data_IF_740012239823
#
_entry.id   IF_740012239823
#
_cell.length_a   1.000
_cell.length_b   1.000
_cell.length_c   1.000
_cell.angle_alpha   90.00
_cell.angle_beta   90.00
_cell.angle_gamma   90.00
#
_symmetry.space_group_name_H-M   'P 1'
#
loop_
_entity.id
_entity.type
_entity.pdbx_description
1 polymer ?
#
# COMPACT_ATOMS: atom_id res chain seq x y z
N UNK A 1 8.90 24.46 -8.79
CA UNK A 1 7.60 24.52 -8.19
C UNK A 1 7.52 25.80 -8.16
N UNK A 2 6.30 26.48 -8.45
CA UNK A 2 5.77 27.79 -8.17
C UNK A 2 5.56 28.04 -6.21
N UNK A 3 5.82 28.97 -5.94
CA UNK A 3 6.00 29.88 -4.54
C UNK A 3 4.57 29.71 -4.47
N UNK A 4 4.59 29.31 -3.21
CA UNK A 4 3.60 28.75 -2.29
C UNK A 4 3.09 30.10 -1.45
N UNK A 5 1.27 30.23 -1.68
CA UNK A 5 0.55 31.38 -0.88
C UNK A 5 0.58 31.41 0.80
N UNK A 6 0.46 32.61 1.25
CA UNK A 6 0.11 32.39 2.97
C UNK A 6 -1.10 31.65 2.94
N UNK A 7 -2.08 31.00 2.31
CA UNK A 7 -2.99 30.48 3.11
C UNK A 7 -1.95 29.17 2.66
N UNK A 8 -1.74 28.63 1.92
CA UNK A 8 -0.94 27.17 1.35
C UNK A 8 -0.06 26.90 2.24
N UNK A 9 0.98 27.94 2.83
CA UNK A 9 1.79 27.83 4.07
C UNK A 9 0.90 27.39 5.65
N UNK A 10 -0.14 28.23 5.86
CA UNK A 10 -0.73 27.89 7.09
C UNK A 10 -1.45 26.56 6.88
N UNK A 11 -2.08 25.93 5.75
CA UNK A 11 -2.77 24.49 5.31
C UNK A 11 -1.44 23.47 5.77
N UNK A 12 -0.58 24.13 4.67
CA UNK A 12 1.29 22.98 4.57
C UNK A 12 1.31 22.90 6.81
N UNK A 13 1.33 23.84 7.36
CA UNK A 13 1.19 23.63 8.88
C UNK A 13 0.16 23.66 9.83
N UNK A 14 -0.54 23.45 9.29
CA UNK A 14 -1.72 22.73 9.66
C UNK A 14 -1.54 22.23 11.35
N UNK A 15 -1.57 22.48 12.56
CA UNK A 15 -1.71 21.87 13.61
C UNK A 15 -2.36 20.92 13.82
N UNK A 16 -3.92 21.07 13.47
CA UNK A 16 -4.23 19.95 13.10
C UNK A 16 -3.74 18.18 12.36
N UNK A 17 -2.80 18.15 12.05
CA UNK A 17 -1.88 17.30 11.45
C UNK A 17 -1.78 16.26 12.85
N UNK A 18 -2.00 15.20 12.73
CA UNK A 18 -1.96 13.93 13.67
C UNK A 18 -0.33 13.92 14.43
N UNK A 19 0.15 13.55 15.23
CA UNK A 19 1.20 14.03 15.94
C UNK A 19 2.38 13.02 15.35
N UNK A 20 1.34 11.78 14.85
CA UNK A 20 2.13 10.62 14.32
C UNK A 20 2.52 10.81 12.46
N UNK A 21 1.78 11.91 11.77
CA UNK A 21 2.32 11.87 10.63
C UNK A 21 4.13 12.25 10.69
N UNK A 22 4.85 12.40 11.63
CA UNK A 22 5.96 12.76 11.76
C UNK A 22 6.79 11.39 11.92
N UNK A 23 5.85 10.34 11.71
CA UNK A 23 6.19 8.64 11.51
C UNK A 23 5.50 8.59 10.12
N UNK A 24 5.38 8.88 9.16
CA UNK A 24 4.66 8.89 8.54
C UNK A 24 5.07 7.39 7.46
N UNK A 25 4.09 6.86 6.53
CA UNK A 25 4.87 5.69 6.06
C UNK A 25 5.51 6.24 4.89
N UNK A 26 6.70 6.09 4.59
CA UNK A 26 7.23 6.46 3.48
C UNK A 26 7.23 5.90 2.27
N UNK A 27 6.36 6.20 1.15
CA UNK A 27 6.72 5.39 0.09
C UNK A 27 7.95 5.43 -1.00
N UNK A 28 8.45 4.54 -1.56
CA UNK A 28 9.70 3.95 -1.93
C UNK A 28 9.49 3.23 -3.19
N UNK A 29 9.72 3.95 -4.16
CA UNK A 29 9.86 3.66 -5.49
C UNK A 29 10.74 2.09 -6.12
N UNK A 30 11.84 2.00 -5.04
CA UNK A 30 12.20 0.61 -5.17
C UNK A 30 11.27 -0.58 -4.42
N UNK A 31 10.23 -0.29 -3.80
CA UNK A 31 9.38 -1.06 -3.08
C UNK A 31 7.86 -1.09 -3.11
N UNK A 32 7.83 -1.02 -4.60
CA UNK A 32 6.09 0.16 -4.92
C UNK A 32 5.05 -0.78 -4.49
N UNK A 33 5.31 -2.32 -3.61
CA UNK A 33 3.93 -2.95 -3.17
C UNK A 33 3.69 -2.61 -2.07
N UNK A 34 3.75 -1.32 -1.16
CA UNK A 34 2.75 -0.44 -0.14
C UNK A 34 2.27 0.90 -0.49
N UNK A 35 2.62 0.69 -2.02
CA UNK A 35 1.60 2.02 -2.58
C UNK A 35 0.47 1.86 -2.35
N UNK A 36 -0.61 1.35 -2.18
CA UNK A 36 -1.93 0.88 -1.89
C UNK A 36 -2.19 1.54 -0.79
N UNK A 37 -1.54 0.89 0.34
CA UNK A 37 -1.58 1.72 1.99
C UNK A 37 -1.15 2.77 1.88
N UNK A 38 -0.16 3.13 1.11
CA UNK A 38 0.23 4.83 1.34
C UNK A 38 -0.58 5.86 0.89
N UNK A 39 -1.57 5.46 0.06
CA UNK A 39 -2.31 6.16 -0.92
C UNK A 39 -3.40 6.24 0.03
N UNK A 40 -3.87 4.94 0.42
CA UNK A 40 -5.16 5.60 1.59
C UNK A 40 -4.76 6.09 2.84
N UNK A 41 -3.27 5.87 3.03
CA UNK A 41 -3.38 6.59 4.19
C UNK A 41 -2.88 7.93 4.18
N UNK A 42 -2.66 8.55 3.12
CA UNK A 42 -2.23 10.11 2.17
C UNK A 42 -3.90 10.20 2.08
N UNK A 43 -4.76 10.19 1.32
CA UNK A 43 -6.24 10.33 1.34
C UNK A 43 -6.88 10.54 2.66
N UNK A 44 -6.59 9.82 3.37
CA UNK A 44 -7.61 9.78 5.19
C UNK A 44 -7.13 10.94 5.66
N UNK A 45 -5.83 11.21 5.49
CA UNK A 45 -5.22 12.10 6.24
C UNK A 45 -5.70 13.28 5.69
N UNK A 46 -5.28 13.79 4.46
CA UNK A 46 -6.20 15.27 3.82
C UNK A 46 -7.25 15.23 4.11
N UNK A 47 -8.01 14.13 3.96
CA UNK A 47 -9.92 14.29 4.32
C UNK A 47 -9.94 14.22 5.67
N UNK A 48 -9.61 14.05 6.96
CA UNK A 48 -9.30 14.51 8.59
C UNK A 48 -8.61 15.71 8.94
N UNK A 49 -7.78 16.33 7.84
CA UNK A 49 -6.82 17.28 8.26
C UNK A 49 -7.82 18.77 7.42
N UNK A 50 -8.75 18.62 6.54
CA UNK A 50 -9.64 19.61 5.85
C UNK A 50 -8.99 20.10 4.54
N UNK A 51 -7.78 19.42 4.39
CA UNK A 51 -6.93 19.66 3.11
C UNK A 51 -7.90 19.53 1.94
N UNK A 52 -7.62 20.76 1.05
CA UNK A 52 -8.23 21.22 0.16
C UNK A 52 -7.21 21.76 -1.27
N UNK A 53 -6.07 21.72 -0.78
CA UNK A 53 -5.31 22.56 -1.74
C UNK A 53 -4.49 21.29 -2.64
N UNK A 54 -4.45 21.15 -3.59
CA UNK A 54 -3.86 20.23 -4.61
C UNK A 54 -2.02 20.62 -4.15
N UNK A 55 -1.91 21.80 -4.39
CA UNK A 55 -0.30 22.35 -4.07
C UNK A 55 0.15 21.57 -2.68
N UNK A 56 -0.41 21.60 -1.69
CA UNK A 56 -0.48 21.32 -0.35
C UNK A 56 -0.37 19.89 -0.54
N UNK A 57 -1.40 19.45 -0.74
CA UNK A 57 -1.32 17.72 -0.86
C UNK A 57 -0.09 17.13 -1.40
N UNK A 58 0.50 17.55 -2.77
CA UNK A 58 1.66 17.14 -3.33
C UNK A 58 2.72 17.17 -2.60
N UNK A 59 3.11 18.62 -1.74
CA UNK A 59 4.11 19.04 -1.21
C UNK A 59 4.24 18.17 0.01
N UNK A 60 2.89 17.68 0.63
CA UNK A 60 2.91 16.55 1.60
C UNK A 60 3.14 14.88 1.27
N UNK A 61 2.75 15.12 0.35
CA UNK A 61 2.98 13.55 -0.13
C UNK A 61 5.01 13.46 -1.02
N UNK A 62 5.10 14.31 -1.76
CA UNK A 62 6.69 14.82 -1.52
C UNK A 62 7.43 14.48 -0.31
N UNK A 63 6.62 14.99 1.04
CA UNK A 63 8.08 15.15 2.22
C UNK A 63 7.19 13.40 2.60
N UNK A 64 6.40 12.77 2.21
CA UNK A 64 6.26 11.45 2.72
C UNK A 64 6.81 9.97 1.69
N UNK A 65 8.00 10.55 1.16
CA UNK A 65 8.31 9.88 -0.45
C UNK A 65 10.29 9.79 0.03
N UNK A 66 10.68 8.76 -0.56
CA UNK A 66 12.30 8.94 -0.77
C UNK A 66 12.67 9.24 -1.86
N UNK A 67 14.15 9.98 -1.38
CA UNK A 67 14.57 11.11 -2.16
C UNK A 67 14.45 10.65 -3.71
N UNK A 68 15.02 9.45 -3.72
CA UNK A 68 14.76 8.61 -5.40
C UNK A 68 13.53 8.91 -5.77
N UNK A 69 12.44 8.30 -5.04
CA UNK A 69 11.11 8.77 -5.27
C UNK A 69 10.33 9.86 -6.00
N UNK A 70 10.65 11.00 -4.96
CA UNK A 70 10.86 12.39 -5.63
C UNK A 70 11.27 12.77 -6.55
N UNK A 71 12.64 12.27 -6.52
CA UNK A 71 13.49 12.62 -8.37
C UNK A 71 13.06 12.35 -9.34
N UNK A 72 12.00 11.10 -9.29
CA UNK A 72 11.37 10.15 -10.66
C UNK A 72 10.15 11.42 -10.64
N UNK A 73 9.06 11.54 -9.79
CA UNK A 73 7.79 12.13 -9.63
C UNK A 73 7.78 12.98 -10.01
N UNK A 74 9.03 14.56 -9.28
CA UNK A 74 8.62 16.04 -9.74
C UNK A 74 8.60 16.63 -11.19
N UNK A 75 8.98 15.27 -11.81
CA UNK A 75 8.81 15.94 -13.55
C UNK A 75 7.54 16.21 -14.06
N UNK A 76 6.53 15.24 -13.54
CA UNK A 76 5.38 14.93 -13.72
C UNK A 76 4.60 15.65 -14.35
N UNK A 77 3.42 16.03 -15.13
CA UNK A 77 3.19 17.32 -15.79
C UNK A 77 1.67 17.49 -14.17
N UNK A 78 0.93 16.41 -13.53
CA UNK A 78 0.49 16.53 -12.59
C UNK A 78 0.89 17.66 -11.13
N UNK A 79 2.36 17.41 -11.27
CA UNK A 79 3.14 18.27 -10.38
C UNK A 79 3.52 19.08 -10.13
N UNK A 80 4.16 19.40 -11.94
CA UNK A 80 4.72 21.07 -12.70
C UNK A 80 3.07 21.91 -12.14
N UNK A 81 2.25 21.52 -12.72
CA UNK A 81 1.19 21.76 -12.86
C UNK A 81 -0.16 21.08 -11.78
N UNK A 82 0.11 21.65 -10.05
CA UNK A 82 -0.49 20.64 -9.26
C UNK A 82 -2.23 19.74 -9.65
N UNK A 83 -2.25 19.18 -9.49
CA UNK A 83 -3.51 18.11 -9.97
C UNK A 83 -3.52 16.76 -8.91
N UNK A 84 -3.51 16.59 -7.43
CA UNK A 84 -3.32 15.29 -6.95
C UNK A 84 -4.40 14.29 -7.48
N UNK A 85 -5.78 14.52 -8.31
CA UNK A 85 -6.18 13.49 -8.51
C UNK A 85 -5.32 12.78 -10.03
N UNK A 86 -5.01 13.80 -10.64
CA UNK A 86 -4.31 13.40 -11.75
C UNK A 86 -2.74 12.74 -11.45
N UNK A 87 -2.37 13.21 -10.06
CA UNK A 87 -1.44 12.33 -9.33
C UNK A 87 -1.47 10.84 -9.28
N UNK A 88 -2.58 11.01 -8.54
CA UNK A 88 -3.24 9.49 -8.24
C UNK A 88 -3.56 8.57 -9.23
N UNK A 89 -4.13 9.09 -9.88
CA UNK A 89 -4.37 8.63 -11.27
C UNK A 89 -2.91 8.02 -12.26
N UNK A 90 -1.89 9.22 -12.52
CA UNK A 90 -0.66 8.42 -12.79
C UNK A 90 0.57 7.42 -11.68
N UNK A 91 -0.32 7.46 -10.24
CA UNK A 91 0.55 6.22 -9.90
C UNK A 91 -0.57 5.09 -9.74
N UNK A 92 -1.55 5.01 -10.36
CA UNK A 92 -2.11 3.82 -10.45
C UNK A 92 -2.09 3.10 -12.12
N UNK A 93 -1.37 3.96 -13.03
CA UNK A 93 -1.29 3.59 -14.02
C UNK A 93 0.10 3.43 -14.00
N UNK A 94 1.24 3.93 -13.76
CA UNK A 94 2.28 3.09 -13.13
C UNK A 94 2.96 2.03 -12.71
N UNK A 95 2.23 1.91 -11.15
CA UNK A 95 1.95 0.69 -10.42
C UNK A 95 0.75 0.38 -10.55
N UNK A 96 -0.10 -0.66 -11.66
CA UNK A 96 -0.69 -0.89 -11.98
C UNK A 96 -0.83 -2.24 -10.75
N UNK A 97 0.03 -3.34 -10.93
CA UNK A 97 0.33 -4.56 -9.97
C UNK A 97 0.34 -4.26 -8.51
N UNK A 98 0.58 -2.96 -8.46
CA UNK A 98 0.72 -2.30 -6.97
C UNK A 98 -0.70 -1.77 -6.19
N UNK A 99 -1.40 -1.29 -7.09
CA UNK A 99 -2.41 -0.66 -6.94
C UNK A 99 -3.84 -1.17 -7.46
N UNK A 100 -4.07 -2.21 -7.93
CA UNK A 100 -4.49 -3.09 -8.61
C UNK A 100 -5.14 -3.75 -7.30
N UNK A 101 -5.44 -3.67 -6.03
CA UNK A 101 -6.21 -4.56 -5.25
C UNK A 101 -7.58 -4.93 -5.40
N UNK A 102 -8.05 -5.25 -6.58
CA UNK A 102 -9.10 -5.99 -6.42
C UNK A 102 -9.18 -7.42 -7.42
N UNK A 103 -7.85 -7.81 -7.93
CA UNK A 103 -7.61 -8.87 -8.47
C UNK A 103 -6.74 -9.42 -7.79
N UNK A 104 -6.06 -9.16 -6.46
CA UNK A 104 -5.05 -9.89 -5.38
C UNK A 104 -3.75 -10.04 -6.23
N UNK A 105 -2.29 -9.93 -5.19
CA UNK A 105 -1.48 -10.06 -5.83
C UNK A 105 -0.19 -11.12 -5.04
N UNK A 106 0.14 -11.56 -5.94
CA UNK A 106 1.11 -13.40 -5.30
C UNK A 106 2.02 -12.55 -4.30
N UNK A 107 2.37 -11.14 -5.05
CA UNK A 107 3.65 -10.59 -3.69
C UNK A 107 3.08 -10.40 -2.49
N UNK A 108 2.08 -9.76 -2.78
CA UNK A 108 1.26 -9.27 -1.18
C UNK A 108 1.04 -10.84 -0.53
N UNK A 109 0.04 -11.98 -1.07
CA UNK A 109 0.36 -13.39 -0.38
C UNK A 109 1.94 -14.03 0.13
N UNK A 110 3.17 -14.03 -0.91
CA UNK A 110 4.54 -14.50 -0.11
C UNK A 110 4.67 -13.15 0.95
N UNK A 111 4.50 -12.14 1.01
CA UNK A 111 4.74 -11.19 2.35
C UNK A 111 4.16 -11.57 3.23
N UNK A 112 2.66 -12.10 3.24
CA UNK A 112 2.00 -12.63 4.53
C UNK A 112 2.70 -13.72 5.28
N UNK A 113 3.21 -14.84 4.29
CA UNK A 113 3.87 -15.78 4.71
C UNK A 113 5.24 -15.33 4.86
N UNK A 114 5.71 -14.85 4.78
CA UNK A 114 7.00 -14.39 5.14
C UNK A 114 7.25 -13.67 6.62
N UNK A 115 5.95 -12.84 6.65
CA UNK A 115 5.50 -12.30 7.71
C UNK A 115 5.30 -13.05 9.24
N UNK A 116 4.85 -14.02 8.71
CA UNK A 116 4.19 -15.10 9.50
C UNK A 116 4.83 -16.23 9.94
N UNK A 117 5.89 -16.64 9.30
CA UNK A 117 6.65 -17.75 9.00
C UNK A 117 7.98 -17.47 10.04
N UNK A 118 8.01 -18.21 10.51
CA UNK A 118 7.32 -20.14 10.76
C UNK A 118 6.67 -19.79 11.79
N UNK A 119 5.17 -20.51 11.81
CA UNK A 119 4.02 -20.67 12.95
C UNK A 119 3.93 -21.80 13.54
N UNK A 120 4.25 -22.03 14.73
CA UNK A 120 4.90 -23.18 15.60
C UNK A 120 3.67 -23.46 16.55
N UNK A 121 3.58 -24.81 17.11
CA UNK A 121 2.21 -25.19 17.40
C UNK A 121 2.07 -23.98 19.23
N UNK A 122 0.61 -24.20 19.19
CA UNK A 122 0.49 -23.49 20.36
C UNK A 122 0.10 -21.95 20.08
N UNK A 123 0.63 -21.11 19.38
CA UNK A 123 0.58 -20.04 18.41
C UNK A 123 -1.12 -19.63 17.50
N UNK A 124 -1.97 -19.92 18.33
CA UNK A 124 -3.15 -19.76 17.97
C UNK A 124 -3.62 -18.41 17.62
N UNK A 125 -3.24 -17.67 17.95
CA UNK A 125 -3.77 -16.39 17.66
C UNK A 125 -3.00 -15.44 16.35
N UNK A 126 -1.73 -15.75 16.26
CA UNK A 126 -1.01 -15.45 14.82
C UNK A 126 -1.35 -16.54 13.74
N UNK A 127 -1.87 -17.72 14.31
CA UNK A 127 -2.42 -18.40 12.97
C UNK A 127 -3.90 -18.01 12.74
N UNK A 128 -4.88 -17.51 13.64
CA UNK A 128 -6.22 -16.88 12.98
C UNK A 128 -5.68 -15.56 11.99
N UNK A 129 -4.81 -14.81 12.93
CA UNK A 129 -4.21 -13.29 11.75
C UNK A 129 -4.27 -13.86 10.44
N UNK A 130 -2.87 -14.75 10.44
CA UNK A 130 -2.43 -15.53 9.15
C UNK A 130 -3.58 -15.90 8.51
N UNK A 131 -4.58 -16.75 8.75
CA UNK A 131 -5.90 -17.19 8.05
C UNK A 131 -5.86 -16.10 7.64
N UNK A 132 -6.87 -15.05 8.22
CA UNK A 132 -7.79 -14.14 7.61
C UNK A 132 -7.15 -13.23 6.84
N UNK A 133 -6.03 -12.89 6.86
CA UNK A 133 -5.00 -11.97 5.63
C UNK A 133 -4.93 -13.02 4.71
N UNK A 134 -4.34 -14.25 4.75
CA UNK A 134 -4.38 -14.96 3.46
C UNK A 134 -5.19 -15.38 2.93
N UNK A 135 -6.59 -15.47 3.33
CA UNK A 135 -7.52 -16.20 2.86
C UNK A 135 -8.31 -14.96 1.61
N UNK A 136 -8.59 -13.54 2.65
CA UNK A 136 -8.68 -12.37 1.85
C UNK A 136 -8.12 -12.39 0.53
N UNK A 137 -6.92 -12.43 0.46
CA UNK A 137 -5.44 -12.40 -0.68
C UNK A 137 -5.82 -13.52 -1.72
N UNK A 138 -6.10 -14.57 -0.97
CA UNK A 138 -6.36 -15.96 -1.79
C UNK A 138 -7.25 -16.00 -2.83
N UNK A 139 -8.60 -15.71 -1.99
CA UNK A 139 -9.64 -15.59 -2.74
C UNK A 139 -10.00 -14.57 -4.21
N UNK A 140 -9.22 -13.63 -4.07
CA UNK A 140 -9.05 -12.10 -5.30
C UNK A 140 -8.06 -12.97 -6.23
N UNK A 141 -7.18 -13.98 -6.23
CA UNK A 141 -6.44 -14.47 -6.93
C UNK A 141 -6.97 -16.03 -7.45
N UNK A 142 -7.68 -16.34 -6.84
CA UNK A 142 -8.48 -17.58 -7.15
C UNK A 142 -10.14 -16.99 -8.07
N UNK A 143 -10.17 -15.68 -8.01
CA UNK A 143 -11.72 -15.30 -8.50
C UNK A 143 -10.92 -15.21 -10.27
N UNK A 144 -11.34 -15.80 -10.89
CA UNK A 144 -11.53 -15.43 -12.38
C UNK A 144 -12.78 -13.86 -12.86
N UNK A 145 -12.24 -13.21 -12.91
CA UNK A 145 -12.92 -12.15 -13.44
C UNK A 145 -13.34 -11.81 -14.97
N UNK A 146 -14.03 -10.81 -15.32
CA UNK A 146 -14.43 -10.75 -16.85
C UNK A 146 -13.06 -10.60 -18.15
N UNK A 147 -12.25 -9.80 -16.85
CA UNK A 147 -10.73 -9.17 -17.79
C UNK A 147 -9.87 -10.18 -17.25
N UNK A 148 -10.23 -10.81 -16.19
CA UNK A 148 -8.47 -12.11 -15.56
C UNK A 148 -8.82 -13.14 -15.93
N UNK A 149 -8.18 -14.05 -15.82
CA UNK A 149 -8.09 -15.52 -15.61
C UNK A 149 -7.92 -15.54 -13.74
N UNK A 150 -8.43 -16.84 -13.12
CA UNK A 150 -7.71 -16.89 -12.09
C UNK A 150 -6.43 -17.45 -11.82
N UNK A 151 -5.54 -17.22 -11.02
CA UNK A 151 -3.89 -16.64 -11.14
C UNK A 151 -3.63 -18.07 -10.06
N UNK A 152 -4.18 -18.22 -9.12
CA UNK A 152 -3.96 -19.26 -8.21
C UNK A 152 -5.05 -20.29 -8.14
N UNK A 153 -4.63 -21.59 -8.06
CA UNK A 153 -5.33 -22.91 -7.90
C UNK A 153 -5.53 -23.38 -6.68
N UNK A 154 -6.62 -23.92 -6.35
CA UNK A 154 -6.46 -24.26 -4.75
C UNK A 154 -5.89 -25.03 -4.29
N UNK A 155 -5.16 -26.19 -4.90
CA UNK A 155 -3.56 -27.14 -4.77
C UNK A 155 -2.01 -25.84 -4.70
N UNK A 156 -2.34 -24.68 -5.56
CA UNK A 156 -1.37 -23.99 -4.76
C UNK A 156 -1.00 -22.83 -3.57
N UNK A 157 -2.60 -22.58 -3.49
CA UNK A 157 -2.97 -22.24 -2.58
C UNK A 157 -2.62 -22.75 -1.44
N UNK A 158 -3.49 -23.77 -1.04
CA UNK A 158 -2.94 -24.93 0.21
C UNK A 158 -1.53 -25.12 0.39
N UNK A 159 -0.54 -25.35 -0.76
CA UNK A 159 0.77 -25.61 -0.39
C UNK A 159 1.58 -24.23 -0.18
N UNK A 160 1.13 -23.20 -0.80
CA UNK A 160 1.32 -21.77 -0.33
C UNK A 160 0.92 -21.26 1.38
N UNK A 161 0.00 -21.58 1.85
CA UNK A 161 -0.59 -22.08 3.05
C UNK A 161 0.03 -22.47 3.98
N UNK A 162 0.32 -23.40 3.84
CA UNK A 162 1.42 -24.52 4.78
C UNK A 162 2.58 -23.78 5.23
N UNK A 163 3.59 -23.54 3.86
CA UNK A 163 4.61 -23.52 3.45
C UNK A 163 5.15 -22.01 5.01
N UNK A 164 4.11 -21.65 5.45
CA UNK A 164 4.50 -20.51 6.67
C UNK A 164 4.38 -21.58 8.15
N UNK A 165 4.29 -22.78 8.03
CA UNK A 165 4.02 -23.21 9.48
C UNK A 165 5.83 -24.08 9.55
N UNK A 166 5.82 -24.15 11.24
CA UNK A 166 7.24 -25.15 11.49
C UNK A 166 7.04 -26.61 10.98
N UNK A 167 8.15 -27.25 10.70
CA UNK A 167 7.95 -28.27 10.46
C UNK A 167 7.35 -29.82 11.39
N UNK A 168 7.83 -28.93 12.70
CA UNK A 168 6.84 -29.66 14.04
C UNK A 168 5.25 -29.42 13.99
N UNK A 169 4.96 -28.16 13.53
CA UNK A 169 3.48 -27.66 12.83
C UNK A 169 2.87 -28.92 12.18
N UNK A 170 3.59 -29.14 10.78
CA UNK A 170 2.91 -29.90 9.82
C UNK A 170 2.95 -31.28 9.92
N UNK A 171 3.68 -31.72 11.14
CA UNK A 171 3.95 -33.08 11.61
C UNK A 171 2.40 -33.49 12.26
N UNK A 172 1.54 -32.57 12.51
CA UNK A 172 0.62 -32.97 13.78
C UNK A 172 -0.55 -32.38 13.21
N UNK A 173 -0.61 -31.38 11.71
CA UNK A 173 -1.98 -31.56 11.21
C UNK A 173 -1.91 -32.14 9.98
#
# INVERSE_FOLDING_TARGET
>A
TPAMTTDELKELNNENFPKWSKTAMIFNIAHPQNISEWLEFVKNTFDTTGMTSDKVKLAKCFEWMTLETRNVFQHWDCVTKPNFDEFCKKLAETFPESLGNTHGSKNTLHRYITQFAPIHPGEREKLKVYTEVFRAEAAKLMKATVDSPAILSNSDAVTLYISAFSQELINIV
#
